data_IF_436482033023
#
_entry.id   IF_436482033023
#
_cell.length_a   1.000
_cell.length_b   1.000
_cell.length_c   1.000
_cell.angle_alpha   90.00
_cell.angle_beta   90.00
_cell.angle_gamma   90.00
#
_symmetry.space_group_name_H-M   'P 1'
#
loop_
_entity.id
_entity.type
_entity.pdbx_description
1 polymer ?
#
# COMPACT_ATOMS: atom_id res chain seq x y z
N UNK A 1 1.15 19.35 34.24
CA UNK A 1 2.53 18.44 33.82
C UNK A 1 3.46 18.09 32.63
N UNK A 2 4.17 18.96 32.21
CA UNK A 2 4.77 18.62 30.58
C UNK A 2 5.09 17.25 30.35
N UNK A 3 4.24 16.79 29.71
CA UNK A 3 4.71 15.42 29.41
C UNK A 3 5.97 15.26 28.33
N UNK A 4 7.10 15.17 28.78
CA UNK A 4 8.57 15.19 27.49
C UNK A 4 8.43 13.58 27.26
N UNK A 5 8.24 13.98 25.73
CA UNK A 5 8.55 12.51 25.06
C UNK A 5 9.55 12.33 23.84
N UNK A 6 10.64 11.41 24.22
CA UNK A 6 11.51 11.92 23.16
C UNK A 6 11.39 11.56 21.74
N UNK A 7 9.97 11.13 21.02
CA UNK A 7 9.85 10.61 19.88
C UNK A 7 8.07 11.50 19.62
N UNK A 8 7.83 12.40 19.07
CA UNK A 8 6.19 12.48 18.51
C UNK A 8 5.78 12.16 17.27
N UNK A 9 5.12 12.05 17.23
CA UNK A 9 4.55 12.08 16.26
C UNK A 9 3.34 12.48 15.60
N UNK A 10 3.30 13.61 14.68
CA UNK A 10 2.32 14.50 14.37
C UNK A 10 1.24 13.57 13.27
N UNK A 11 -0.03 13.40 13.54
CA UNK A 11 -0.33 12.55 12.54
C UNK A 11 -1.06 11.38 12.69
N UNK A 12 -2.14 10.65 12.87
CA UNK A 12 -2.55 9.24 12.85
C UNK A 12 -3.31 9.03 11.23
N UNK A 13 -2.07 8.93 10.38
CA UNK A 13 -2.52 8.49 9.40
C UNK A 13 -1.58 7.26 8.99
N UNK A 14 -1.54 6.67 7.86
CA UNK A 14 -1.04 5.77 7.32
C UNK A 14 0.53 5.66 7.86
N UNK A 15 1.48 6.49 7.40
CA UNK A 15 2.65 6.93 7.89
C UNK A 15 2.88 6.69 9.25
N UNK A 16 2.31 7.79 9.92
CA UNK A 16 1.98 7.93 11.66
C UNK A 16 1.80 6.43 12.19
N UNK A 17 1.05 5.80 11.59
CA UNK A 17 0.66 4.91 12.45
C UNK A 17 1.75 3.58 12.10
N UNK A 18 2.47 3.63 11.13
CA UNK A 18 2.95 2.33 10.52
C UNK A 18 4.66 2.86 11.44
N UNK A 19 4.66 4.21 11.58
CA UNK A 19 6.09 4.30 12.00
C UNK A 19 6.33 4.01 13.74
N UNK A 20 4.67 4.60 14.51
CA UNK A 20 4.60 4.39 15.61
C UNK A 20 4.71 2.59 15.70
N UNK A 21 4.15 2.48 15.16
CA UNK A 21 3.94 0.40 15.05
C UNK A 21 5.28 -0.12 15.06
N UNK A 22 6.05 0.56 13.89
CA UNK A 22 7.58 0.17 13.83
C UNK A 22 8.49 0.41 15.20
N UNK A 23 8.65 2.07 15.73
CA UNK A 23 9.22 2.48 16.99
C UNK A 23 9.06 1.15 17.95
N UNK A 24 7.78 0.72 18.13
CA UNK A 24 7.12 -0.31 19.25
C UNK A 24 7.55 -0.80 19.08
N UNK A 25 7.59 -1.77 18.13
CA UNK A 25 7.93 -3.28 17.72
C UNK A 25 9.87 -3.09 18.35
N UNK A 26 10.94 -2.18 18.07
CA UNK A 26 11.76 -1.80 18.87
C UNK A 26 11.82 -1.57 20.15
N UNK A 27 10.74 -1.21 20.37
CA UNK A 27 10.89 -1.07 22.33
C UNK A 27 11.00 0.39 22.18
N UNK A 28 10.88 1.24 21.17
CA UNK A 28 11.32 2.52 21.68
C UNK A 28 9.42 3.59 21.61
N UNK A 29 9.52 4.02 22.97
CA UNK A 29 8.72 4.89 23.15
C UNK A 29 7.98 5.87 21.75
N UNK A 30 7.53 6.06 21.74
CA UNK A 30 7.01 7.02 21.34
C UNK A 30 4.81 7.78 20.88
N UNK A 31 5.11 8.74 21.20
CA UNK A 31 3.39 9.69 21.71
C UNK A 31 2.89 10.07 19.99
N UNK A 32 1.50 9.23 19.72
CA UNK A 32 1.20 9.99 18.19
C UNK A 32 0.38 11.00 18.55
N UNK A 33 0.12 12.11 17.95
CA UNK A 33 -0.53 13.16 18.19
C UNK A 33 -1.77 13.10 16.93
N UNK A 34 -2.74 13.33 17.02
CA UNK A 34 -3.88 13.65 15.75
C UNK A 34 -4.84 14.58 16.19
N UNK A 35 -5.13 15.41 15.22
CA UNK A 35 -5.99 16.57 15.09
C UNK A 35 -7.77 16.49 14.98
N UNK A 36 -7.91 15.16 14.25
CA UNK A 36 -8.86 14.56 14.20
C UNK A 36 -9.68 14.00 15.84
N UNK A 37 -10.81 14.09 16.21
CA UNK A 37 -11.37 13.40 17.71
C UNK A 37 -11.55 12.36 17.16
N UNK A 38 -11.09 11.50 16.26
CA UNK A 38 -11.59 10.09 16.20
C UNK A 38 -10.29 9.60 14.64
N UNK A 39 -10.12 7.79 14.25
CA UNK A 39 -10.11 7.43 13.43
C UNK A 39 -11.20 7.26 12.38
N UNK A 40 -10.32 8.07 11.07
CA UNK A 40 -11.10 7.72 9.31
C UNK A 40 -11.58 6.17 9.20
N UNK A 41 -12.16 5.88 8.89
CA UNK A 41 -12.75 4.98 8.28
C UNK A 41 -13.13 5.02 6.38
N UNK A 42 -13.29 6.60 6.51
CA UNK A 42 -13.77 6.93 4.89
C UNK A 42 -12.61 7.10 4.42
N UNK A 43 -12.53 7.19 3.22
CA UNK A 43 -11.67 7.38 2.04
C UNK A 43 -11.43 7.28 0.94
N UNK A 44 -9.94 7.04 0.00
CA UNK A 44 -9.49 6.51 -1.18
C UNK A 44 -9.08 5.36 -0.88
N UNK A 45 -9.19 4.70 -1.72
CA UNK A 45 -8.81 3.54 -2.26
C UNK A 45 -7.05 4.02 -2.76
N UNK A 46 -6.04 3.02 -2.20
CA UNK A 46 -4.53 3.30 -2.28
C UNK A 46 -4.01 1.85 -2.85
N UNK A 47 -3.65 2.08 -4.11
CA UNK A 47 -2.65 0.80 -4.58
C UNK A 47 -1.33 0.64 -3.84
N UNK A 48 -1.09 -0.49 -3.70
CA UNK A 48 0.19 -0.87 -2.57
C UNK A 48 0.82 -1.48 -3.99
N UNK A 49 1.92 -1.43 -4.38
CA UNK A 49 3.10 -1.62 -5.05
C UNK A 49 4.11 -2.54 -4.39
N UNK A 50 4.51 -3.73 -4.93
CA UNK A 50 5.70 -4.81 -4.17
C UNK A 50 6.62 -4.07 -3.16
N UNK A 51 7.01 -3.19 -3.55
CA UNK A 51 8.34 -2.55 -2.48
C UNK A 51 7.22 -1.87 -1.13
N UNK A 52 6.11 -1.63 -1.26
CA UNK A 52 5.19 -0.89 -0.27
C UNK A 52 4.47 -2.29 0.49
N UNK A 53 4.15 -3.68 -0.09
CA UNK A 53 4.04 -4.96 0.16
C UNK A 53 5.22 -5.46 1.46
N UNK A 54 6.54 -5.27 1.11
CA UNK A 54 7.61 -5.64 1.61
C UNK A 54 7.93 -4.80 2.68
N UNK A 55 7.71 -3.75 3.19
CA UNK A 55 7.62 -2.95 4.04
C UNK A 55 6.92 -3.29 5.50
N UNK A 56 5.47 -3.45 4.42
CA UNK A 56 4.32 -3.93 5.50
C UNK A 56 4.63 -5.27 6.28
N UNK A 57 5.33 -5.96 5.03
CA UNK A 57 5.88 -7.43 5.98
C UNK A 57 7.20 -6.45 7.20
N UNK A 58 7.77 -5.95 7.18
CA UNK A 58 8.69 -5.68 7.64
C UNK A 58 8.39 -5.12 9.03
N UNK A 59 6.85 -4.75 8.90
CA UNK A 59 6.30 -4.15 10.11
C UNK A 59 5.26 -5.22 10.87
N UNK A 60 5.26 -5.74 9.96
CA UNK A 60 4.65 -7.47 10.57
C UNK A 60 2.73 -7.30 10.48
N UNK A 61 2.63 -6.12 9.49
CA UNK A 61 1.04 -6.14 9.21
C UNK A 61 0.47 -7.00 7.57
N UNK A 62 1.40 -7.51 7.08
CA UNK A 62 1.35 -7.76 5.59
C UNK A 62 0.27 -8.47 5.39
N UNK A 63 0.28 -9.63 6.15
CA UNK A 63 -0.26 -10.79 5.75
C UNK A 63 -2.06 -10.53 6.55
N UNK A 64 -2.19 -9.49 7.43
CA UNK A 64 -3.59 -9.42 7.40
C UNK A 64 -4.29 -8.66 6.60
N UNK A 65 -3.15 -7.69 6.00
CA UNK A 65 -3.80 -7.00 4.89
C UNK A 65 -3.79 -7.40 3.70
N UNK A 66 -3.10 -8.66 3.37
CA UNK A 66 -3.56 -9.94 1.82
C UNK A 66 -4.54 -10.01 2.25
N UNK A 67 -4.95 -10.30 3.30
CA UNK A 67 -6.09 -11.24 3.44
C UNK A 67 -7.47 -10.40 3.31
N UNK A 68 -7.53 -8.86 3.52
CA UNK A 68 -8.32 -7.84 3.13
C UNK A 68 -8.26 -7.02 1.98
N UNK A 69 -6.80 -6.83 1.18
CA UNK A 69 -6.97 -6.50 0.12
C UNK A 69 -7.78 -6.61 -0.73
N UNK A 70 -8.10 -5.68 -1.88
CA UNK A 70 -9.04 -6.17 -3.29
C UNK A 70 -7.53 -6.24 -4.36
N UNK A 71 -7.25 -7.18 -4.95
CA UNK A 71 -6.35 -7.27 -5.96
C UNK A 71 -7.16 -6.27 -7.18
N UNK A 72 -5.92 -5.55 -7.64
CA UNK A 72 -6.19 -4.92 -8.99
C UNK A 72 -5.91 -5.82 -10.17
N UNK A 73 -7.51 -5.56 -10.98
CA UNK A 73 -7.16 -6.46 -11.93
C UNK A 73 -6.95 -6.02 -13.41
N UNK A 74 -6.57 -4.86 -13.89
CA UNK A 74 -6.70 -3.92 -14.86
C UNK A 74 -6.49 -2.74 -14.58
N UNK A 75 -5.95 -1.83 -15.88
CA UNK A 75 -5.18 -0.99 -15.85
C UNK A 75 -5.59 -0.34 -17.54
N UNK A 76 -6.21 0.64 -17.66
CA UNK A 76 -6.44 0.71 -18.56
C UNK A 76 -5.98 2.69 -19.51
N UNK A 77 -5.03 2.62 -20.15
CA UNK A 77 -5.19 3.91 -20.62
C UNK A 77 -5.88 4.06 -22.12
N UNK A 78 -6.62 5.80 -21.93
CA UNK A 78 -7.18 6.02 -23.09
C UNK A 78 -6.70 7.09 -23.85
N UNK A 79 -6.57 7.38 -24.96
CA UNK A 79 -6.23 8.22 -26.11
C UNK A 79 -7.35 9.13 -25.91
N UNK A 80 -7.58 10.50 -25.58
CA UNK A 80 -8.90 11.23 -25.67
C UNK A 80 -8.40 12.19 -27.30
N UNK A 81 -7.06 12.05 -27.91
CA UNK A 81 -7.34 12.13 -29.66
C UNK A 81 -7.86 10.93 -30.49
N UNK A 82 -7.56 9.83 -30.05
CA UNK A 82 -8.34 8.81 -31.04
C UNK A 82 -8.97 7.98 -30.36
N UNK A 83 -9.71 8.55 -29.42
CA UNK A 83 -10.75 7.78 -28.52
C UNK A 83 -10.53 5.88 -28.53
N UNK A 84 -9.66 5.92 -28.70
CA UNK A 84 -8.98 4.18 -28.49
C UNK A 84 -8.41 4.19 -26.94
N UNK A 85 -8.33 3.09 -26.84
CA UNK A 85 -7.48 2.64 -25.60
C UNK A 85 -5.82 2.32 -25.91
N UNK A 86 -5.24 3.17 -25.45
CA UNK A 86 -3.56 3.25 -25.96
C UNK A 86 -2.67 1.90 -25.16
N UNK A 87 -3.52 1.78 -23.65
CA UNK A 87 -2.79 0.81 -23.29
C UNK A 87 -3.39 -0.19 -22.13
N UNK A 88 -3.21 -1.13 -22.23
CA UNK A 88 -4.30 -1.86 -21.11
C UNK A 88 -2.97 -3.11 -20.53
N UNK A 89 -3.19 -2.56 -19.09
CA UNK A 89 -2.28 -4.14 -18.57
C UNK A 89 -3.30 -4.86 -17.52
N UNK A 90 -3.15 -6.27 -17.53
CA UNK A 90 -4.02 -7.02 -17.04
C UNK A 90 -3.24 -7.52 -15.94
N UNK A 91 -3.39 -8.08 -14.91
CA UNK A 91 -3.11 -8.32 -13.83
C UNK A 91 -3.38 -9.48 -13.91
N UNK A 92 -2.92 -10.64 -13.98
CA UNK A 92 -3.19 -12.06 -14.24
C UNK A 92 -3.36 -12.60 -12.66
N UNK A 93 -3.85 -13.33 -11.85
CA UNK A 93 -3.53 -14.21 -10.22
C UNK A 93 -2.44 -14.91 -10.99
N UNK A 94 -1.33 -14.14 -10.08
CA UNK A 94 -0.15 -15.22 -9.75
C UNK A 94 -0.87 -16.28 -8.75
N UNK A 95 -1.15 -17.33 -9.30
CA UNK A 95 -1.35 -18.71 -8.80
C UNK A 95 0.57 -18.71 -7.84
N UNK A 96 0.35 -18.79 -6.35
CA UNK A 96 1.49 -19.19 -6.00
C UNK A 96 2.30 -20.63 -6.00
N UNK A 97 2.55 -21.03 -7.47
CA UNK A 97 3.57 -22.04 -7.51
C UNK A 97 5.05 -21.47 -7.52
N UNK A 98 5.66 -22.34 -5.96
CA UNK A 98 7.12 -22.75 -5.89
C UNK A 98 7.63 -23.22 -7.20
N UNK A 99 8.29 -22.16 -8.17
CA UNK A 99 8.99 -22.39 -8.91
C UNK A 99 9.32 -21.65 -9.91
N UNK A 100 10.50 -20.54 -10.15
CA UNK A 100 10.72 -20.76 -11.66
C UNK A 100 10.44 -18.76 -12.08
N UNK A 101 11.13 -18.16 -12.90
CA UNK A 101 11.47 -16.98 -13.85
C UNK A 101 10.68 -17.28 -14.66
N UNK A 102 9.53 -16.23 -14.93
CA UNK A 102 8.53 -16.72 -16.13
C UNK A 102 8.33 -14.68 -16.60
N UNK A 103 8.12 -14.82 -17.59
CA UNK A 103 7.77 -13.65 -19.01
C UNK A 103 6.71 -13.11 -18.04
N UNK A 104 6.95 -11.36 -18.36
CA UNK A 104 5.38 -10.45 -18.25
C UNK A 104 5.15 -10.79 -19.71
N UNK A 105 4.01 -11.04 -20.21
CA UNK A 105 3.40 -11.02 -21.56
C UNK A 105 2.53 -9.54 -21.96
N UNK A 106 3.43 -8.90 -22.24
CA UNK A 106 2.88 -7.35 -23.01
C UNK A 106 1.84 -8.07 -24.21
N UNK A 107 0.95 -7.85 -23.96
CA UNK A 107 0.38 -8.06 -25.30
C UNK A 107 0.17 -6.11 -25.59
N UNK A 108 1.05 -5.90 -26.65
CA UNK A 108 0.66 -4.70 -27.24
C UNK A 108 -0.53 -4.98 -28.35
N UNK A 109 -1.53 -4.07 -28.25
CA UNK A 109 -2.60 -4.26 -29.04
C UNK A 109 -2.35 -3.16 -30.32
N UNK A 110 -2.13 -3.27 -31.26
CA UNK A 110 -1.79 -2.42 -32.12
C UNK A 110 -2.99 -1.34 -32.96
N UNK A 111 -2.61 0.00 -33.59
CA UNK A 111 -3.16 1.24 -33.52
C UNK A 111 -4.25 0.80 -34.45
#
# INVERSE_FOLDING_TARGET
MEVVEDIVIAGAGLAGLTTALGLHRLGIPSLVLESSDGLRTTGFAILTWNNAWKALDAVGVGDTLRQQHKQFQRHSVYSLVSSKISSELLLKEHEVHRRGIGSSGKRLVPA
#
